data_IF_474684132043
#
_entry.id   IF_474684132043
#
_cell.length_a   1.000
_cell.length_b   1.000
_cell.length_c   1.000
_cell.angle_alpha   90.00
_cell.angle_beta   90.00
_cell.angle_gamma   90.00
#
_symmetry.space_group_name_H-M   'P 1'
#
loop_
_entity.id
_entity.type
_entity.pdbx_description
1 polymer ?
#
# COMPACT_ATOMS: atom_id res chain seq x y z
N UNK A 1 -3.56 -32.20 -16.38
CA UNK A 1 -3.58 -30.13 -16.07
C UNK A 1 -2.84 -29.58 -14.77
N UNK A 2 -3.70 -30.51 -13.75
CA UNK A 2 -3.59 -29.82 -12.09
C UNK A 2 -1.17 -30.06 -11.81
N UNK A 3 -1.08 -31.20 -12.12
CA UNK A 3 0.53 -31.66 -11.73
C UNK A 3 1.31 -30.92 -12.47
N UNK A 4 0.96 -30.59 -14.05
CA UNK A 4 1.43 -29.89 -14.90
C UNK A 4 2.10 -28.32 -14.01
N UNK A 5 0.81 -27.59 -13.74
CA UNK A 5 1.18 -26.50 -13.49
C UNK A 5 1.68 -26.64 -11.52
N UNK A 6 1.52 -27.63 -10.94
CA UNK A 6 2.26 -27.88 -9.42
C UNK A 6 3.93 -28.11 -9.40
N UNK A 7 4.33 -28.10 -10.91
CA UNK A 7 6.06 -28.88 -10.87
C UNK A 7 6.34 -27.59 -11.30
N UNK A 8 6.10 -26.43 -11.75
CA UNK A 8 6.52 -25.03 -12.62
C UNK A 8 7.42 -24.64 -10.94
N UNK A 9 8.58 -24.44 -11.54
CA UNK A 9 9.57 -24.28 -10.64
C UNK A 9 9.46 -22.87 -9.70
N UNK A 10 8.32 -21.52 -10.70
CA UNK A 10 7.61 -20.63 -9.76
C UNK A 10 6.77 -20.60 -8.95
N UNK A 11 6.26 -21.81 -8.69
CA UNK A 11 5.54 -22.36 -7.35
C UNK A 11 6.22 -23.49 -6.38
N UNK A 12 7.44 -24.14 -6.62
CA UNK A 12 8.09 -24.90 -5.27
C UNK A 12 9.05 -24.28 -5.01
N UNK A 13 9.90 -23.43 -5.71
CA UNK A 13 10.94 -22.78 -5.03
C UNK A 13 10.94 -21.45 -4.52
N UNK A 14 10.92 -21.93 -3.07
CA UNK A 14 11.12 -20.77 -2.22
C UNK A 14 12.01 -19.85 -2.28
N UNK A 15 13.07 -19.75 -3.08
CA UNK A 15 14.00 -18.93 -3.39
C UNK A 15 13.51 -18.04 -4.53
N UNK A 16 12.14 -18.20 -5.33
CA UNK A 16 11.94 -17.26 -5.67
C UNK A 16 10.94 -16.15 -5.61
N UNK A 17 10.16 -17.01 -4.11
CA UNK A 17 9.05 -16.30 -3.20
C UNK A 17 10.19 -15.23 -2.16
N UNK A 18 11.28 -15.63 -2.17
CA UNK A 18 12.61 -14.62 -1.22
C UNK A 18 12.79 -13.93 -2.06
N UNK A 19 13.62 -14.13 -3.62
CA UNK A 19 13.55 -12.84 -4.20
C UNK A 19 12.46 -12.31 -4.53
N UNK A 20 11.45 -12.51 -4.68
CA UNK A 20 9.98 -11.64 -4.86
C UNK A 20 10.15 -10.54 -3.67
N UNK A 21 9.71 -10.95 -2.40
CA UNK A 21 10.27 -10.39 -1.19
C UNK A 21 10.93 -9.51 -1.49
N UNK A 22 12.58 -9.42 -1.23
CA UNK A 22 13.66 -8.88 -1.90
C UNK A 22 13.21 -7.62 -2.50
N UNK A 23 13.16 -8.20 -3.65
CA UNK A 23 12.63 -7.64 -4.84
C UNK A 23 12.12 -6.03 -4.66
N UNK A 24 10.77 -6.30 -3.71
CA UNK A 24 9.64 -5.14 -3.50
C UNK A 24 9.82 -4.38 -2.17
N UNK A 25 10.02 -5.21 -1.27
CA UNK A 25 10.93 -4.71 0.34
C UNK A 25 12.23 -3.73 0.50
N UNK A 26 12.85 -4.62 -0.39
CA UNK A 26 14.25 -4.19 -0.01
C UNK A 26 14.69 -5.50 1.26
N UNK A 27 16.07 -5.12 1.39
CA UNK A 27 16.65 -5.85 2.64
C UNK A 27 16.47 -5.18 3.91
N UNK A 28 15.66 -4.09 3.85
CA UNK A 28 15.21 -3.31 5.63
C UNK A 28 13.98 -3.28 4.82
N UNK A 29 12.51 -4.37 5.62
CA UNK A 29 11.20 -4.15 5.29
C UNK A 29 10.71 -3.09 6.05
N UNK A 30 11.65 -2.31 6.72
CA UNK A 30 10.87 -1.00 8.00
C UNK A 30 11.10 0.34 7.22
N UNK A 31 11.31 0.49 5.90
CA UNK A 31 11.33 1.79 5.53
C UNK A 31 11.22 1.57 3.85
N UNK A 32 10.85 1.11 3.17
CA UNK A 32 10.30 0.66 1.82
C UNK A 32 8.90 1.91 1.65
N UNK A 33 9.44 2.60 0.50
CA UNK A 33 8.20 3.83 0.25
C UNK A 33 7.17 3.55 -0.64
N UNK A 34 6.53 3.85 -0.40
CA UNK A 34 5.39 3.98 -1.74
C UNK A 34 5.68 3.39 -3.16
N UNK A 35 6.80 4.45 -3.59
CA UNK A 35 7.05 4.85 -5.11
C UNK A 35 8.64 3.55 -5.21
N UNK A 36 9.43 2.87 -4.13
CA UNK A 36 10.07 2.21 -4.61
C UNK A 36 9.11 0.42 -4.24
N UNK A 37 8.13 0.47 -3.59
CA UNK A 37 7.41 -0.75 -3.89
C UNK A 37 6.43 -1.20 -5.11
N UNK A 38 6.13 0.93 -5.72
CA UNK A 38 5.07 0.67 -6.63
C UNK A 38 6.36 0.29 -7.77
N UNK A 39 7.62 0.58 -8.07
CA UNK A 39 8.45 -0.13 -8.94
C UNK A 39 8.63 -1.26 -8.80
N UNK A 40 9.42 -1.52 -7.64
CA UNK A 40 9.43 -3.25 -7.36
C UNK A 40 8.00 -4.17 -7.77
N UNK A 41 6.74 -3.59 -7.74
CA UNK A 41 6.05 -4.64 -7.77
C UNK A 41 5.77 -4.59 -9.48
N UNK A 42 6.02 -3.38 -10.04
CA UNK A 42 5.90 -3.51 -11.59
C UNK A 42 6.91 -3.99 -12.24
N UNK A 43 8.36 -4.41 -11.77
CA UNK A 43 8.91 -5.07 -12.25
C UNK A 43 8.88 -7.06 -12.22
N UNK A 44 8.49 -7.19 -10.87
CA UNK A 44 7.86 -8.35 -10.33
C UNK A 44 6.62 -8.84 -11.45
N UNK A 45 5.78 -8.07 -11.42
CA UNK A 45 4.44 -8.39 -12.17
C UNK A 45 4.92 -8.49 -14.03
N UNK A 46 5.60 -7.95 -14.12
CA UNK A 46 6.23 -7.91 -15.60
C UNK A 46 6.58 -9.47 -15.75
N UNK A 47 7.70 -9.91 -15.11
CA UNK A 47 8.77 -10.87 -14.77
C UNK A 47 7.24 -12.34 -14.70
N UNK A 48 6.47 -11.99 -13.82
CA UNK A 48 5.31 -12.73 -13.60
C UNK A 48 4.64 -13.09 -15.02
N UNK A 49 4.17 -12.25 -16.02
CA UNK A 49 3.68 -12.10 -16.70
C UNK A 49 4.19 -12.76 -18.34
N UNK A 50 5.66 -12.42 -18.34
CA UNK A 50 6.57 -12.99 -18.53
C UNK A 50 6.49 -14.23 -18.77
N UNK A 51 6.87 -14.92 -17.63
CA UNK A 51 6.72 -16.54 -17.62
C UNK A 51 5.55 -17.04 -17.67
N UNK A 52 3.94 -16.23 -17.13
CA UNK A 52 3.21 -17.29 -17.97
C UNK A 52 2.96 -17.02 -19.69
N UNK A 53 3.48 -15.74 -20.17
CA UNK A 53 3.26 -15.67 -21.07
C UNK A 53 3.92 -17.26 -22.04
N UNK A 54 5.54 -17.74 -21.56
CA UNK A 54 6.30 -18.64 -22.05
C UNK A 54 5.60 -20.01 -21.72
N UNK A 55 4.94 -20.07 -20.67
CA UNK A 55 4.21 -21.04 -19.99
C UNK A 55 3.06 -21.18 -21.13
N UNK A 56 2.05 -20.09 -22.01
CA UNK A 56 1.26 -20.10 -22.17
C UNK A 56 1.05 -20.92 -24.04
N UNK A 57 2.54 -20.58 -24.34
CA UNK A 57 3.06 -21.08 -25.27
C UNK A 57 2.98 -22.31 -25.62
N UNK A 58 4.03 -22.84 -24.26
CA UNK A 58 3.85 -24.36 -24.10
C UNK A 58 2.11 -25.04 -23.81
N UNK A 59 1.34 -24.73 -23.53
CA UNK A 59 0.18 -25.00 -23.17
C UNK A 59 -0.44 -25.27 -24.32
N UNK A 60 -0.44 -24.10 -25.37
CA UNK A 60 -1.12 -23.92 -26.44
C UNK A 60 -0.98 -25.18 -27.27
N UNK A 61 0.44 -25.58 -27.33
CA UNK A 61 1.28 -26.40 -28.14
C UNK A 61 1.22 -27.70 -27.34
N UNK A 62 0.67 -27.82 -26.48
CA UNK A 62 0.84 -29.67 -25.57
C UNK A 62 -0.04 -30.28 -25.24
N UNK A 63 -1.55 -28.85 -24.60
CA UNK A 63 -2.67 -29.78 -24.19
C UNK A 63 -3.97 -29.73 -25.11
N UNK A 64 -4.81 -30.40 -25.29
CA UNK A 64 -5.78 -30.54 -25.88
C UNK A 64 -6.91 -29.51 -25.19
N UNK A 65 -6.65 -29.17 -24.09
CA UNK A 65 -8.03 -28.14 -23.07
C UNK A 65 -6.85 -27.16 -22.67
N UNK A 66 -6.23 -25.80 -23.76
CA UNK A 66 -5.74 -25.34 -23.07
C UNK A 66 -6.08 -24.21 -21.84
N UNK A 67 -7.57 -24.06 -22.58
CA UNK A 67 -8.44 -22.91 -21.74
C UNK A 67 -8.24 -23.14 -20.19
N UNK A 68 -8.40 -24.73 -19.59
CA UNK A 68 -8.70 -25.27 -18.46
C UNK A 68 -7.25 -24.85 -17.76
N UNK A 69 -6.09 -25.48 -18.48
CA UNK A 69 -4.70 -25.46 -17.74
C UNK A 69 -4.52 -23.97 -17.30
N UNK A 70 -4.70 -22.75 -18.30
CA UNK A 70 -4.33 -21.51 -18.59
C UNK A 70 -4.91 -21.26 -17.11
N UNK A 71 -6.36 -21.33 -16.86
CA UNK A 71 -7.13 -20.95 -15.90
C UNK A 71 -6.34 -21.33 -14.14
N UNK A 72 -5.89 -22.73 -14.37
CA UNK A 72 -5.62 -23.33 -13.27
C UNK A 72 -4.08 -22.44 -12.79
N UNK A 73 -3.58 -22.08 -13.40
CA UNK A 73 -1.98 -21.70 -14.15
C UNK A 73 -2.29 -20.25 -13.78
N UNK A 74 -3.21 -19.49 -14.23
CA UNK A 74 -3.50 -17.96 -13.69
C UNK A 74 -3.65 -17.87 -12.09
N UNK A 75 -4.94 -18.69 -11.81
CA UNK A 75 -5.34 -18.92 -10.23
C UNK A 75 -4.22 -19.38 -9.35
N UNK A 76 -3.49 -20.11 -9.80
CA UNK A 76 -2.41 -20.21 -8.70
C UNK A 76 -1.20 -19.15 -8.60
N UNK A 77 -1.17 -18.55 -9.87
CA UNK A 77 0.15 -17.07 -9.44
C UNK A 77 -0.64 -16.09 -8.61
N UNK A 78 -1.82 -15.70 -8.82
CA UNK A 78 -2.91 -15.00 -8.27
C UNK A 78 -2.73 -15.81 -6.61
N UNK A 79 -3.03 -16.51 -6.45
CA UNK A 79 -3.39 -17.44 -4.72
C UNK A 79 -2.48 -17.48 -4.13
N UNK A 80 -1.17 -18.06 -5.14
CA UNK A 80 0.36 -18.25 -3.90
C UNK A 80 1.56 -17.27 -4.35
N UNK A 81 1.67 -17.13 -5.25
CA UNK A 81 2.97 -15.69 -5.67
C UNK A 81 2.52 -14.80 -5.44
N UNK A 82 1.63 -14.03 -5.42
CA UNK A 82 0.90 -12.71 -5.11
C UNK A 82 0.57 -12.73 -4.03
N UNK A 83 -0.80 -13.59 -3.81
CA UNK A 83 -0.74 -13.39 -2.27
C UNK A 83 0.18 -13.49 -1.25
N UNK A 84 1.43 -14.60 -1.27
CA UNK A 84 2.33 -14.39 -0.20
C UNK A 84 3.21 -13.23 -0.02
N UNK A 85 3.59 -12.66 -1.22
CA UNK A 85 3.96 -10.71 -1.19
C UNK A 85 2.92 -9.98 -0.52
N UNK A 86 2.28 -10.04 -0.96
CA UNK A 86 0.66 -9.09 -0.10
C UNK A 86 0.67 -9.57 1.59
N UNK A 87 0.48 -10.44 1.61
CA UNK A 87 0.38 -10.95 3.22
C UNK A 87 1.39 -10.28 3.85
N UNK A 88 2.98 -9.98 3.43
CA UNK A 88 3.99 -8.99 4.05
C UNK A 88 3.99 -8.15 3.57
N UNK A 89 3.49 -7.62 2.46
CA UNK A 89 3.86 -5.86 2.12
C UNK A 89 2.49 -5.26 2.45
N UNK A 90 1.43 -5.87 3.35
CA UNK A 90 0.31 -5.20 3.45
C UNK A 90 -0.31 -5.53 4.71
N UNK A 91 0.87 -5.85 6.25
CA UNK A 91 0.91 -6.37 7.12
C UNK A 91 -0.26 -5.12 7.87
N UNK A 92 -1.30 -5.09 8.60
CA UNK A 92 -2.14 -4.49 8.97
C UNK A 92 -1.87 -3.73 10.47
N UNK A 93 -1.35 -2.21 10.30
CA UNK A 93 -1.25 -1.48 11.47
C UNK A 93 -2.06 -2.02 12.69
N UNK A 94 -2.01 -1.66 14.09
CA UNK A 94 -2.42 -1.24 15.02
C UNK A 94 -3.26 0.15 14.97
N UNK A 95 -4.25 -0.02 15.11
CA UNK A 95 -5.28 1.28 15.21
C UNK A 95 -5.02 1.84 16.54
N UNK A 96 -5.15 1.28 17.83
CA UNK A 96 -5.07 1.55 18.58
C UNK A 96 -3.48 2.12 19.62
N UNK A 97 -2.56 1.78 19.17
CA UNK A 97 -1.10 1.81 18.91
C UNK A 97 -0.87 2.15 18.06
N UNK A 98 -1.09 2.99 17.19
CA UNK A 98 0.10 3.12 15.78
C UNK A 98 0.93 3.65 16.02
N UNK A 99 1.92 3.53 15.40
CA UNK A 99 3.56 3.87 15.10
C UNK A 99 3.34 5.73 14.86
N UNK A 100 4.47 6.19 15.23
CA UNK A 100 4.85 7.51 15.28
C UNK A 100 4.62 8.12 13.74
N UNK A 101 4.11 9.14 13.44
CA UNK A 101 4.05 10.10 11.92
C UNK A 101 5.55 9.65 11.09
N UNK A 102 6.51 9.63 12.47
CA UNK A 102 7.77 9.55 11.89
C UNK A 102 8.36 8.39 10.97
N UNK A 103 7.72 7.37 11.52
CA UNK A 103 7.57 5.81 11.15
C UNK A 103 7.29 5.12 10.24
N UNK A 104 6.35 6.50 9.55
CA UNK A 104 4.92 6.34 8.39
C UNK A 104 3.79 6.01 8.78
N UNK A 105 3.47 5.89 10.34
CA UNK A 105 2.11 5.47 11.14
C UNK A 105 1.33 4.77 10.42
N UNK A 106 -0.05 5.23 10.35
CA UNK A 106 -1.26 4.31 9.58
C UNK A 106 -0.92 4.59 8.31
N UNK A 107 -0.64 5.84 7.75
CA UNK A 107 -0.84 6.42 6.24
C UNK A 107 0.07 5.79 5.63
N UNK A 108 1.27 5.42 5.78
CA UNK A 108 2.47 4.23 5.00
C UNK A 108 1.30 3.04 4.60
N UNK A 109 0.49 2.60 5.49
CA UNK A 109 0.14 1.22 5.15
C UNK A 109 -1.34 1.39 4.32
N UNK A 110 -2.14 2.78 4.56
CA UNK A 110 -3.29 3.07 3.45
C UNK A 110 -2.29 3.58 1.91
N UNK A 111 -1.13 3.90 1.93
CA UNK A 111 0.05 4.85 0.85
C UNK A 111 0.24 2.86 0.15
N UNK A 112 0.37 2.15 0.80
CA UNK A 112 0.82 0.73 0.38
C UNK A 112 0.34 -0.10 -0.19
N UNK A 113 -1.35 0.40 0.18
CA UNK A 113 -2.83 -0.58 0.28
C UNK A 113 -2.65 -0.24 -1.42
N UNK A 114 -2.88 1.32 -2.05
CA UNK A 114 -3.16 1.92 -2.74
C UNK A 114 -2.09 1.49 -3.94
N UNK A 115 -0.65 1.61 -3.71
CA UNK A 115 -0.41 1.19 -4.80
C UNK A 115 -0.39 -0.68 -5.30
N UNK A 116 0.04 -0.89 -4.12
CA UNK A 116 -0.62 -2.91 -4.22
C UNK A 116 -1.65 -3.30 -4.89
N UNK A 117 -2.57 -2.43 -5.01
CA UNK A 117 -3.78 -2.57 -5.40
C UNK A 117 -3.70 -2.17 -7.09
N UNK A 118 -3.80 -0.98 -7.36
CA UNK A 118 -3.38 -0.50 -8.34
C UNK A 118 -2.33 -1.21 -9.68
N UNK A 119 -1.39 -1.98 -8.87
CA UNK A 119 -0.35 -2.76 -9.40
C UNK A 119 -1.23 -3.70 -9.57
N UNK A 120 -1.55 -4.75 -9.04
CA UNK A 120 -1.98 -5.46 -8.72
C UNK A 120 -3.76 -5.96 -9.93
N UNK A 121 -4.57 -4.74 -10.03
CA UNK A 121 -5.26 -4.50 -11.13
C UNK A 121 -4.58 -4.54 -12.58
N UNK A 122 -3.43 -3.61 -12.60
CA UNK A 122 -2.50 -3.86 -13.68
C UNK A 122 -1.70 -4.92 -14.37
N UNK A 123 -1.31 -6.06 -13.25
CA UNK A 123 -1.51 -7.39 -13.63
C UNK A 123 -2.25 -8.09 -13.85
N UNK A 124 -3.35 -7.85 -13.29
CA UNK A 124 -4.86 -8.92 -13.98
C UNK A 124 -5.04 -8.61 -15.10
N UNK A 125 -5.45 -7.15 -15.69
CA UNK A 125 -5.43 -6.77 -17.25
C UNK A 125 -4.31 -7.70 -18.24
N UNK A 126 -3.09 -7.53 -17.86
CA UNK A 126 -1.90 -8.06 -18.91
C UNK A 126 -2.23 -9.87 -18.66
N UNK A 127 -2.24 -10.05 -17.48
CA UNK A 127 -2.56 -11.87 -17.39
C UNK A 127 -4.04 -11.96 -18.69
N UNK A 128 -4.89 -11.72 -18.18
CA UNK A 128 -5.77 -11.35 -18.52
C UNK A 128 -5.81 -11.49 -21.05
N UNK A 129 -4.62 -10.43 -20.69
CA UNK A 129 -4.29 -9.89 -22.33
C UNK A 129 -3.03 -11.33 -23.11
N UNK A 130 -2.62 -11.85 -21.41
CA UNK A 130 -1.81 -13.11 -21.94
C UNK A 130 -2.83 -14.60 -22.45
N UNK A 131 -3.68 -14.43 -21.81
CA UNK A 131 -4.92 -15.65 -21.75
C UNK A 131 -5.22 -16.29 -20.68
N UNK A 132 -6.36 -16.07 -19.82
CA UNK A 132 -6.46 -16.80 -18.57
C UNK A 132 -8.00 -17.89 -18.42
N UNK A 133 -7.79 -18.40 -19.37
CA UNK A 133 -9.37 -19.59 -19.73
C UNK A 133 -10.32 -18.32 -19.39
N UNK A 134 -11.59 -19.53 -18.68
CA UNK A 134 -12.59 -19.20 -18.08
C UNK A 134 -12.22 -17.94 -16.59
N UNK A 135 -11.51 -17.79 -16.25
CA UNK A 135 -11.10 -17.85 -14.87
C UNK A 135 -11.38 -16.04 -15.16
N UNK A 136 -12.30 -15.87 -14.08
CA UNK A 136 -12.75 -14.43 -13.17
C UNK A 136 -10.99 -13.69 -12.51
N UNK A 137 -10.49 -13.32 -13.40
CA UNK A 137 -9.20 -13.04 -13.07
C UNK A 137 -9.21 -11.65 -12.22
N UNK A 138 -10.27 -10.62 -12.67
CA UNK A 138 -10.65 -9.39 -12.00
C UNK A 138 -11.35 -9.83 -10.44
N UNK A 139 -12.37 -10.40 -10.66
CA UNK A 139 -13.16 -10.97 -9.16
C UNK A 139 -12.01 -11.94 -8.15
N UNK A 140 -11.15 -12.44 -8.96
CA UNK A 140 -10.21 -12.87 -7.83
C UNK A 140 -9.28 -11.99 -7.38
N UNK A 141 -8.37 -10.81 -8.05
CA UNK A 141 -8.03 -10.34 -7.78
C UNK A 141 -8.83 -9.64 -6.38
N UNK A 142 -9.88 -8.41 -7.13
CA UNK A 142 -10.91 -8.31 -6.01
C UNK A 142 -10.98 -8.71 -4.79
N UNK A 143 -10.63 -10.12 -4.81
CA UNK A 143 -11.02 -10.36 -3.53
C UNK A 143 -9.50 -10.92 -2.52
N UNK A 144 -8.47 -10.83 -3.28
CA UNK A 144 -7.39 -10.38 -2.62
C UNK A 144 -7.13 -9.42 -1.60
N UNK A 145 -8.39 -8.19 -2.14
CA UNK A 145 -8.16 -6.79 -1.14
C UNK A 145 -9.17 -6.90 -0.19
N UNK A 146 -10.25 -7.84 -0.95
CA UNK A 146 -11.77 -7.52 0.47
C UNK A 146 -11.19 -7.05 1.65
N UNK A 147 -10.86 -7.99 2.46
CA UNK A 147 -10.56 -7.47 3.95
C UNK A 147 -9.78 -6.61 3.91
N UNK A 148 -9.09 -5.75 3.31
CA UNK A 148 -8.30 -4.32 3.56
C UNK A 148 -9.38 -3.47 3.27
N UNK A 149 -10.34 -3.66 2.26
CA UNK A 149 -10.87 -2.82 1.55
C UNK A 149 -12.49 -2.76 2.89
N UNK A 150 -12.85 -3.91 3.15
CA UNK A 150 -13.71 -3.97 4.02
C UNK A 150 -13.78 -2.63 5.46
N UNK A 151 -12.15 -3.05 6.26
CA UNK A 151 -11.84 -2.08 6.98
C UNK A 151 -11.33 -0.79 6.42
N UNK A 152 -10.99 -0.42 5.42
CA UNK A 152 -10.33 0.92 4.86
C UNK A 152 -11.17 2.36 5.65
N UNK A 153 -12.21 2.07 5.93
CA UNK A 153 -12.62 3.40 6.29
C UNK A 153 -12.24 3.92 7.50
N UNK A 154 -12.57 3.06 8.52
CA UNK A 154 -11.88 2.80 9.79
C UNK A 154 -10.38 3.17 9.74
N UNK A 155 -9.53 2.67 8.96
CA UNK A 155 -8.00 2.98 8.57
C UNK A 155 -7.57 4.51 8.43
N UNK A 156 -8.99 4.75 7.51
CA UNK A 156 -8.35 6.41 7.09
C UNK A 156 -8.68 7.10 7.67
N UNK A 157 -9.81 7.04 8.30
CA UNK A 157 -10.47 7.71 9.65
C UNK A 157 -9.21 8.03 10.56
N UNK A 158 -8.89 6.78 11.02
CA UNK A 158 -7.60 6.55 12.18
C UNK A 158 -6.21 7.13 11.67
N UNK A 159 -5.95 7.36 10.54
CA UNK A 159 -4.88 8.15 10.06
C UNK A 159 -5.13 9.58 9.93
N UNK A 160 -6.29 10.20 9.42
CA UNK A 160 -6.46 11.40 9.61
C UNK A 160 -6.38 12.29 10.74
N UNK A 161 -6.84 11.71 11.97
CA UNK A 161 -7.15 11.65 13.29
C UNK A 161 -5.89 11.33 13.59
N UNK A 162 -4.68 10.88 13.32
CA UNK A 162 -3.18 10.77 13.90
C UNK A 162 -2.76 11.68 13.07
N UNK A 163 -2.59 12.12 11.82
CA UNK A 163 -2.10 13.75 11.00
C UNK A 163 -2.62 14.88 12.05
N UNK A 164 -3.83 14.65 12.51
CA UNK A 164 -4.69 16.01 13.00
C UNK A 164 -3.81 16.17 14.26
N UNK A 165 -4.00 15.28 14.97
CA UNK A 165 -3.13 14.95 16.25
C UNK A 165 -1.61 16.08 16.27
N UNK A 166 -0.70 15.16 15.91
CA UNK A 166 0.46 15.82 15.35
C UNK A 166 0.66 16.69 14.64
N UNK A 167 -0.16 17.43 14.05
CA UNK A 167 -0.16 18.98 13.31
C UNK A 167 -0.67 19.88 14.35
N UNK A 168 -1.79 19.34 15.53
CA UNK A 168 -1.92 20.64 17.04
C UNK A 168 -1.08 20.13 17.49
N UNK A 169 0.15 19.37 18.08
CA UNK A 169 1.16 19.27 18.76
C UNK A 169 2.29 19.96 18.05
N UNK A 170 2.66 20.00 16.75
CA UNK A 170 3.66 20.89 16.52
C UNK A 170 3.42 22.47 16.80
N UNK A 171 2.10 22.75 15.91
CA UNK A 171 1.84 24.34 16.22
C UNK A 171 1.75 24.65 17.54
N UNK A 172 0.80 23.72 18.91
CA UNK A 172 1.30 24.16 19.73
C UNK A 172 2.86 24.18 20.88
N UNK A 173 3.69 23.73 19.86
CA UNK A 173 5.01 23.48 20.12
C UNK A 173 5.72 24.83 19.84
N UNK A 174 5.41 24.94 18.47
CA UNK A 174 5.64 26.51 18.03
C UNK A 174 5.34 27.91 18.44
N UNK A 175 3.97 27.58 19.26
CA UNK A 175 3.43 29.04 19.98
C UNK A 175 4.27 28.78 20.93
N UNK A 176 4.76 27.91 21.87
CA UNK A 176 5.54 27.87 23.61
C UNK A 176 7.08 28.70 22.46
N UNK A 177 7.66 27.98 21.98
CA UNK A 177 9.16 28.55 21.56
C UNK A 177 9.14 30.03 20.77
N UNK A 178 7.81 30.67 20.58
CA UNK A 178 7.81 32.11 20.23
C UNK A 178 7.49 32.98 21.65
N UNK A 179 7.60 32.29 22.95
CA UNK A 179 6.88 33.03 24.14
C UNK A 179 8.20 32.73 25.09
N UNK A 180 9.01 32.14 24.27
CA UNK A 180 10.37 31.95 25.39
C UNK A 180 11.44 32.89 25.51
N UNK A 181 11.41 34.04 26.65
CA UNK A 181 11.90 35.24 26.15
C UNK A 181 13.68 35.41 26.43
N UNK A 182 14.68 35.63 25.64
CA UNK A 182 15.62 35.85 25.01
C UNK A 182 16.04 36.83 26.44
N UNK A 183 17.02 36.22 27.25
CA UNK A 183 17.32 36.72 28.92
C UNK A 183 17.57 38.29 28.85
N UNK A 184 16.94 39.08 29.67
CA UNK A 184 17.66 39.89 30.66
C UNK A 184 16.55 40.47 31.74
N UNK A 185 17.69 40.34 32.77
CA UNK A 185 16.65 40.82 34.16
C UNK A 185 16.40 41.95 33.94
N UNK A 186 15.17 41.70 34.69
CA UNK A 186 14.14 43.26 35.19
C UNK A 186 12.62 42.93 35.92
N UNK A 187 12.66 43.32 37.24
CA UNK A 187 11.82 43.53 37.91
C UNK A 187 10.99 44.15 37.41
N UNK A 188 9.49 43.85 36.90
CA UNK A 188 8.01 44.52 37.07
C UNK A 188 7.07 43.83 36.88
N UNK A 189 6.10 44.05 38.11
CA UNK A 189 4.69 43.20 38.74
C UNK A 189 3.82 43.11 37.17
N UNK A 190 2.93 41.96 36.70
CA UNK A 190 1.67 41.63 36.51
C UNK A 190 1.50 42.49 35.52
N UNK A 191 1.47 41.37 34.46
CA UNK A 191 0.49 41.56 33.13
C UNK A 191 -0.02 40.09 32.79
N UNK A 192 -1.19 39.93 32.91
CA UNK A 192 -2.18 38.30 32.33
C UNK A 192 -1.08 38.33 30.58
N UNK A 193 -0.85 37.55 30.80
CA UNK A 193 -0.64 37.23 29.51
C UNK A 193 -1.58 37.38 28.31
N UNK A 194 -2.07 38.00 27.60
CA UNK A 194 -3.42 37.83 26.86
C UNK A 194 -2.85 36.41 25.99
N UNK A 195 -3.46 35.69 25.83
CA UNK A 195 -3.42 34.49 24.52
C UNK A 195 -3.71 35.08 23.72
N UNK A 196 -2.70 35.20 22.44
CA UNK A 196 -2.88 35.81 21.54
C UNK A 196 -4.12 35.18 20.39
N UNK A 197 -5.00 35.62 19.95
CA UNK A 197 -6.26 34.65 19.18
C UNK A 197 -5.31 33.80 18.04
N UNK A 198 -5.54 32.21 18.40
CA UNK A 198 -4.56 31.42 17.15
C UNK A 198 -5.61 32.20 15.89
N UNK A 199 -4.07 32.76 15.36
CA UNK A 199 -3.79 32.85 14.03
C UNK A 199 -4.37 31.44 12.87
N UNK A 200 -5.25 31.95 12.02
CA UNK A 200 -5.34 30.42 11.23
C UNK A 200 -4.18 30.51 10.45
N UNK A 201 -3.46 29.58 10.68
CA UNK A 201 -1.96 29.15 10.01
C UNK A 201 -2.01 28.63 8.60
N UNK A 202 -2.43 29.40 7.77
CA UNK A 202 -2.76 28.77 5.79
C UNK A 202 -1.65 27.87 5.56
N UNK A 203 -0.26 27.74 6.51
CA UNK A 203 0.54 26.33 5.66
C UNK A 203 -0.32 24.92 6.98
N UNK A 204 -0.96 25.18 7.82
CA UNK A 204 -1.57 24.36 8.41
C UNK A 204 -2.64 23.59 7.96
N UNK A 205 -3.85 24.89 7.26
CA UNK A 205 -4.80 24.75 6.69
C UNK A 205 -4.42 23.83 4.85
N UNK A 206 -3.35 24.50 4.63
CA UNK A 206 -2.86 23.78 3.27
C UNK A 206 -2.13 22.38 3.60
N UNK A 207 -1.76 21.79 4.83
CA UNK A 207 -1.42 20.24 4.64
C UNK A 207 -2.59 19.69 4.68
N UNK A 208 -3.71 20.55 5.78
CA UNK A 208 -4.59 19.60 5.84
C UNK A 208 -5.54 19.13 4.68
N UNK A 209 -5.91 20.13 4.31
CA UNK A 209 -6.53 20.25 2.13
C UNK A 209 -5.61 19.12 1.69
N UNK A 210 -4.23 18.90 1.96
CA UNK A 210 -3.87 18.00 0.71
C UNK A 210 -3.26 16.46 1.24
N UNK A 211 -4.23 16.57 2.45
CA UNK A 211 -4.49 14.83 3.24
C UNK A 211 -5.39 14.81 2.48
N UNK A 212 -6.63 15.61 2.93
CA UNK A 212 -7.82 15.08 2.42
C UNK A 212 -7.92 14.77 0.76
N UNK A 213 -7.34 15.68 0.18
CA UNK A 213 -7.30 14.92 -1.18
C UNK A 213 -6.56 14.06 -1.47
N UNK A 214 -5.81 13.44 -0.64
CA UNK A 214 -4.92 12.48 -0.73
C UNK A 214 -5.82 10.91 -0.41
N UNK A 215 -6.50 11.76 0.20
CA UNK A 215 -7.42 10.27 1.34
C UNK A 215 -8.57 9.85 0.51
N UNK A 216 -9.51 11.20 -0.54
CA UNK A 216 -10.71 11.28 -1.00
C UNK A 216 -9.70 10.13 -2.31
N UNK A 217 -8.82 10.36 -2.80
CA UNK A 217 -8.19 9.77 -4.15
C UNK A 217 -7.79 8.39 -3.68
N UNK A 218 -7.48 8.07 -2.75
CA UNK A 218 -7.39 6.36 -2.28
C UNK A 218 -9.11 6.18 -2.07
N UNK A 219 -10.06 6.76 -1.76
CA UNK A 219 -11.19 6.80 -1.32
C UNK A 219 -11.76 6.44 -3.22
N UNK A 220 -11.90 7.12 -3.67
CA UNK A 220 -12.39 6.74 -4.85
C UNK A 220 -11.40 5.59 -5.63
N UNK A 221 -10.41 5.28 -5.42
CA UNK A 221 -9.81 3.99 -5.82
C UNK A 221 -10.35 2.69 -5.51
N UNK A 222 -10.81 2.73 -4.40
CA UNK A 222 -11.14 1.18 -3.49
C UNK A 222 -12.49 1.36 -3.53
N UNK A 223 -13.59 3.02 -3.95
CA UNK A 223 -15.12 3.10 -4.32
C UNK A 223 -15.04 2.23 -5.87
N UNK A 224 -14.53 2.24 -6.58
CA UNK A 224 -14.64 1.58 -8.32
C UNK A 224 -14.79 0.46 -8.23
N UNK A 225 -16.19 0.02 -8.35
CA UNK A 225 -16.14 -1.61 -8.48
C UNK A 225 -15.99 -1.83 -10.11
#
# INVERSE_FOLDING_TARGET
MQHYVATRPMFIDVEVMNSDNKLVLGDQSSQASPNYVARGLSKLYKEITDTVRKEAATIMAVFPSPNDVMSILVQRVLEQRVTSLLDKLLEKPSIAHPRPLGEGGILLYLRMLAVAYEKTQELARDLRAVGCGDLDVEGLTESLFSAHKDEYPEYEQASLRQLYQAKLEELRAESQKVSEPSGTIGRSKGASVASSPLEISVAAVTEFVRWNEEAITRCTLFSSL
#
